data_IF_414759952879
#
_entry.id   IF_414759952879
#
_cell.length_a   1.000
_cell.length_b   1.000
_cell.length_c   1.000
_cell.angle_alpha   90.00
_cell.angle_beta   90.00
_cell.angle_gamma   90.00
#
_symmetry.space_group_name_H-M   'P 1'
#
loop_
_entity.id
_entity.type
_entity.pdbx_description
1 polymer ?
#
# COMPACT_ATOMS: atom_id res chain seq x y z
N UNK A 1 10.74 -10.87 16.87
CA UNK A 1 9.39 -10.37 15.61
C UNK A 1 8.69 -9.81 16.28
N UNK A 2 7.69 -8.40 15.52
CA UNK A 2 6.82 -7.55 16.04
C UNK A 2 5.78 -8.59 16.43
N UNK A 3 4.90 -8.10 17.96
CA UNK A 3 3.87 -8.58 18.56
C UNK A 3 3.13 -7.23 18.51
N UNK A 4 1.57 -7.43 18.71
CA UNK A 4 0.73 -6.33 19.02
C UNK A 4 0.63 -5.98 20.32
N UNK A 5 1.50 -4.56 20.97
CA UNK A 5 0.51 -4.16 22.12
C UNK A 5 -0.76 -4.80 22.76
N UNK A 6 -1.23 -4.93 22.10
CA UNK A 6 -3.50 -5.62 22.29
C UNK A 6 -3.45 -6.56 21.49
N UNK A 7 -4.31 -7.49 22.03
CA UNK A 7 -5.10 -8.37 21.65
C UNK A 7 -5.79 -8.05 20.56
N UNK A 8 -5.91 -8.42 19.02
CA UNK A 8 -6.38 -8.20 17.92
C UNK A 8 -7.32 -9.68 17.73
N UNK A 9 -8.42 -9.14 16.34
CA UNK A 9 -8.93 -10.18 15.86
C UNK A 9 -8.86 -10.03 14.11
N UNK A 10 -8.61 -10.85 13.64
CA UNK A 10 -8.71 -11.12 11.80
C UNK A 10 -9.77 -10.56 11.37
N UNK A 11 -10.64 -9.59 10.45
CA UNK A 11 -11.28 -9.64 10.37
C UNK A 11 -11.30 -9.36 8.63
N UNK A 12 -12.65 -9.57 7.78
CA UNK A 12 -12.33 -10.05 6.28
C UNK A 12 -13.29 -8.84 6.29
N UNK A 13 -12.82 -7.98 4.93
CA UNK A 13 -13.41 -6.84 4.50
C UNK A 13 -13.85 -7.20 3.83
N UNK A 14 -13.63 -8.05 2.78
CA UNK A 14 -14.54 -8.77 1.37
C UNK A 14 -14.96 -10.37 2.00
N UNK A 15 -15.90 -10.90 2.20
CA UNK A 15 -15.98 -12.00 2.11
C UNK A 15 -16.11 -13.09 0.97
N UNK A 16 -16.37 -12.28 0.03
CA UNK A 16 -16.10 -12.75 -1.69
C UNK A 16 -14.34 -13.26 -1.76
N UNK A 17 -13.56 -12.69 -0.91
CA UNK A 17 -12.13 -12.32 -0.81
C UNK A 17 -11.35 -12.55 0.78
N UNK A 18 -11.90 -13.67 1.41
CA UNK A 18 -11.20 -13.78 2.92
C UNK A 18 -9.89 -13.63 3.33
N UNK A 19 -9.11 -13.79 1.91
CA UNK A 19 -7.57 -13.01 2.63
C UNK A 19 -7.22 -11.34 2.72
N UNK A 20 -8.19 -11.08 2.16
CA UNK A 20 -8.81 -9.51 2.39
C UNK A 20 -8.80 -8.84 3.35
N UNK A 21 -8.05 -9.16 4.56
CA UNK A 21 -8.39 -9.19 6.09
C UNK A 21 -7.26 -8.27 6.77
N UNK A 22 -7.98 -7.42 7.76
CA UNK A 22 -7.66 -6.85 8.55
C UNK A 22 -7.08 -6.77 10.40
N UNK A 23 -6.11 -6.62 10.64
CA UNK A 23 -6.27 -6.74 12.32
C UNK A 23 -6.93 -5.74 12.93
N UNK A 24 -7.76 -5.85 13.94
CA UNK A 24 -8.72 -4.92 14.66
C UNK A 24 -8.02 -4.63 16.02
N UNK A 25 -8.24 -4.40 16.99
CA UNK A 25 -7.93 -4.45 18.68
C UNK A 25 -8.99 -5.14 18.92
N UNK A 26 -9.14 -5.55 20.36
CA UNK A 26 -10.09 -6.20 20.37
C UNK A 26 -11.22 -5.54 21.77
N UNK A 27 -10.55 -4.33 22.02
CA UNK A 27 -10.93 -3.19 23.33
C UNK A 27 -11.35 -1.88 22.64
N UNK A 28 -11.82 -2.13 21.57
CA UNK A 28 -13.19 -1.38 21.24
C UNK A 28 -14.30 -1.93 21.48
N UNK A 29 -15.10 -0.65 21.81
CA UNK A 29 -16.88 -0.93 22.54
C UNK A 29 -17.61 -1.54 21.04
N UNK A 30 -18.42 -2.42 22.01
CA UNK A 30 -19.07 -3.01 20.62
C UNK A 30 -19.81 -1.90 19.14
N UNK A 31 -20.36 -0.76 19.91
CA UNK A 31 -20.71 0.27 18.83
C UNK A 31 -19.36 0.48 17.53
N UNK A 32 -18.23 1.21 18.42
CA UNK A 32 -17.37 1.89 17.37
C UNK A 32 -17.10 0.91 16.46
N UNK A 33 -16.57 -0.66 17.11
CA UNK A 33 -16.46 -1.62 16.34
C UNK A 33 -16.80 -2.02 15.65
N UNK A 34 -18.47 -2.14 15.49
CA UNK A 34 -19.21 -2.13 13.91
C UNK A 34 -19.24 -1.10 13.04
N UNK A 35 -19.28 0.08 13.40
CA UNK A 35 -18.98 1.02 12.69
C UNK A 35 -17.73 1.33 11.86
N UNK A 36 -16.40 1.09 12.84
CA UNK A 36 -15.04 1.00 12.09
C UNK A 36 -15.32 -0.55 10.84
N UNK A 37 -15.56 -1.33 11.46
CA UNK A 37 -15.93 -2.56 10.60
C UNK A 37 -16.42 -1.81 9.18
N UNK A 38 -17.25 -1.70 9.27
CA UNK A 38 -18.46 -1.19 8.64
C UNK A 38 -17.98 -0.07 7.41
N UNK A 39 -17.19 1.24 7.88
CA UNK A 39 -16.33 2.12 7.19
C UNK A 39 -15.25 1.11 6.71
N UNK A 40 -14.25 0.64 6.64
CA UNK A 40 -13.31 0.05 6.51
C UNK A 40 -14.03 -0.89 5.40
N UNK A 41 -14.96 -1.89 5.57
CA UNK A 41 -15.41 -2.73 4.27
C UNK A 41 -16.42 -1.55 3.41
N UNK A 42 -16.90 -0.43 3.13
CA UNK A 42 -17.08 1.05 2.72
C UNK A 42 -15.76 1.31 1.52
N UNK A 43 -14.46 1.43 2.42
CA UNK A 43 -13.16 1.73 1.49
C UNK A 43 -12.52 0.68 1.22
N UNK A 44 -12.64 -0.42 1.15
CA UNK A 44 -11.92 -1.91 0.92
C UNK A 44 -10.93 -1.45 -0.10
N UNK A 45 -11.05 -0.52 -1.60
CA UNK A 45 -10.21 -0.34 -2.44
C UNK A 45 -9.31 0.66 -2.23
N UNK A 46 -9.55 1.31 -0.76
CA UNK A 46 -8.21 2.03 0.07
C UNK A 46 -6.97 1.03 0.07
N UNK A 47 -7.01 -0.05 0.56
CA UNK A 47 -5.72 -0.97 0.50
C UNK A 47 -5.87 -1.83 -0.80
N UNK A 48 -4.27 -1.54 -0.81
CA UNK A 48 -3.33 -2.36 -1.50
C UNK A 48 -2.68 -4.16 -1.22
N UNK A 49 -3.44 -5.05 -1.42
CA UNK A 49 -3.59 -6.31 -1.38
C UNK A 49 -2.34 -7.26 -1.73
N UNK A 50 -2.29 -6.57 -2.89
CA UNK A 50 -1.47 -7.07 -4.10
C UNK A 50 -1.08 -5.75 -4.67
N UNK A 51 0.23 -6.05 -5.29
CA UNK A 51 1.10 -4.72 -6.34
C UNK A 51 0.21 -4.30 -7.31
N UNK A 52 -1.00 -4.58 -7.36
CA UNK A 52 -2.03 -4.63 -8.75
C UNK A 52 -2.62 -3.84 -8.17
N UNK A 53 -3.07 -3.46 -7.15
CA UNK A 53 -4.10 -3.30 -6.54
C UNK A 53 -3.60 -1.02 -6.65
N UNK A 54 -2.29 -1.12 -6.39
CA UNK A 54 -1.69 -0.26 -6.69
C UNK A 54 -1.81 0.41 -8.23
N UNK A 55 -2.61 0.87 -8.18
CA UNK A 55 -2.58 2.22 -9.87
C UNK A 55 -1.39 3.36 -9.41
N UNK A 56 -0.28 3.29 -10.24
CA UNK A 56 0.78 4.17 -9.79
C UNK A 56 -0.03 5.66 -10.27
N UNK A 57 0.31 6.50 -9.59
CA UNK A 57 0.06 7.80 -10.08
C UNK A 57 -0.01 8.35 -11.55
N UNK A 58 -1.12 8.77 -12.40
CA UNK A 58 -1.33 8.82 -13.64
C UNK A 58 0.00 9.45 -14.26
N UNK A 59 1.03 9.42 -15.11
CA UNK A 59 2.09 10.04 -15.10
C UNK A 59 1.95 11.42 -15.75
N UNK A 60 0.23 11.74 -16.36
CA UNK A 60 0.07 13.44 -16.58
C UNK A 60 -0.25 13.95 -15.65
N UNK A 61 -0.08 12.89 -14.49
CA UNK A 61 -0.15 13.97 -13.01
C UNK A 61 0.98 14.38 -12.43
N UNK A 62 2.15 13.52 -12.58
CA UNK A 62 3.41 13.53 -12.04
C UNK A 62 4.22 13.82 -12.80
N UNK A 63 4.50 13.70 -13.57
CA UNK A 63 5.56 13.44 -15.49
C UNK A 63 5.77 14.95 -14.72
N UNK A 64 7.28 15.33 -14.12
CA UNK A 64 8.01 16.23 -14.22
C UNK A 64 8.49 16.42 -15.83
N UNK A 65 8.37 17.16 -16.70
CA UNK A 65 8.92 17.07 -18.01
C UNK A 65 10.58 17.85 -17.77
N UNK A 66 11.61 16.98 -17.67
CA UNK A 66 12.87 17.15 -17.81
C UNK A 66 13.48 18.36 -19.00
N UNK A 67 13.32 19.61 -19.55
CA UNK A 67 13.99 20.01 -20.44
C UNK A 67 15.29 19.70 -20.44
N UNK A 68 15.51 18.90 -21.48
CA UNK A 68 16.84 18.08 -21.62
C UNK A 68 16.65 18.81 -23.50
N UNK A 69 17.66 19.27 -23.38
CA UNK A 69 18.14 19.64 -24.77
C UNK A 69 18.48 18.51 -25.73
N UNK A 70 17.66 18.55 -27.35
CA UNK A 70 17.75 17.50 -28.00
C UNK A 70 19.17 17.71 -28.66
N UNK A 71 20.19 18.43 -28.74
CA UNK A 71 21.85 18.77 -29.18
C UNK A 71 22.46 17.84 -28.10
N UNK A 72 21.73 17.30 -27.22
CA UNK A 72 22.70 16.04 -26.05
C UNK A 72 22.01 14.81 -26.45
N UNK A 73 23.07 13.65 -26.92
CA UNK A 73 23.01 12.40 -27.09
C UNK A 73 22.47 11.91 -26.02
N UNK A 74 21.24 10.77 -25.77
CA UNK A 74 21.56 9.96 -24.26
C UNK A 74 22.51 8.94 -24.19
N UNK A 75 23.20 8.93 -22.74
CA UNK A 75 24.44 8.13 -22.31
C UNK A 75 23.98 7.18 -21.25
N UNK A 76 24.24 6.04 -21.40
CA UNK A 76 23.92 5.13 -20.81
C UNK A 76 25.25 4.81 -19.49
N UNK A 77 24.29 5.02 -18.25
CA UNK A 77 25.18 4.94 -17.50
C UNK A 77 25.85 3.26 -17.13
N UNK A 78 26.91 3.14 -16.36
CA UNK A 78 27.09 1.74 -16.73
C UNK A 78 26.34 1.60 -14.64
N UNK A 79 25.62 0.47 -14.66
CA UNK A 79 25.30 -0.61 -13.24
C UNK A 79 26.58 -0.18 -12.29
N UNK A 80 26.47 0.47 -11.49
CA UNK A 80 27.40 1.12 -10.17
C UNK A 80 27.88 -0.71 -9.41
N UNK A 81 28.59 -1.46 -9.27
CA UNK A 81 28.41 -2.09 -8.20
C UNK A 81 27.78 -1.92 -6.70
N UNK A 82 26.81 -2.28 -6.54
CA UNK A 82 26.50 -2.11 -4.93
C UNK A 82 27.39 -3.62 -4.08
N UNK A 83 28.16 -3.12 -3.40
CA UNK A 83 28.75 -4.10 -2.42
C UNK A 83 27.57 -4.85 -1.98
N UNK A 84 27.86 -5.66 -1.35
CA UNK A 84 26.61 -6.30 -0.19
C UNK A 84 26.90 -5.23 1.16
N UNK A 85 25.86 -4.80 1.37
CA UNK A 85 25.48 -4.26 3.43
C UNK A 85 26.01 -4.96 4.34
N UNK A 86 27.56 -4.88 4.91
CA UNK A 86 27.99 -5.60 5.87
C UNK A 86 27.23 -5.35 6.98
#
# INVERSE_FOLDING_TARGET
GWKPEEDVELIPLNLDKPEKSVRIGTRLTANLRTQFIDFLRHHSEVFAWSYEDMPGIAPDVISHKLTISSAYKPVRQKRRSYDAER
#
